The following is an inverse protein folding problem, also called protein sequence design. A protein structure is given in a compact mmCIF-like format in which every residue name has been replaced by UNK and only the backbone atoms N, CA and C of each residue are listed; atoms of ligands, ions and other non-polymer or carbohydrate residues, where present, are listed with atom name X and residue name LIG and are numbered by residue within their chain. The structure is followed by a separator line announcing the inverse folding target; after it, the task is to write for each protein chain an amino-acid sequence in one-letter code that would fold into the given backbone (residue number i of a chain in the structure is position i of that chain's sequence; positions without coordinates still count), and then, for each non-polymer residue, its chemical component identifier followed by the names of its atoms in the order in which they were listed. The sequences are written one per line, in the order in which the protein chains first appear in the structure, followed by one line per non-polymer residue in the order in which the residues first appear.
data_IF_098922066714
#
_entry.id   IF_098922066714
#
_cell.length_a   1.000
_cell.length_b   1.000
_cell.length_c   1.000
_cell.angle_alpha   90.00
_cell.angle_beta   90.00
_cell.angle_gamma   90.00
#
_symmetry.space_group_name_H-M   'P 1'
#
loop_
_entity.id
_entity.type
_entity.pdbx_description
1 polymer ?
#
# COMPACT_ATOMS: atom_id res chain seq x y z
N UNK A 1 8.81 21.78 -2.53
CA UNK A 1 9.50 21.09 -0.91
C UNK A 1 8.86 19.56 -1.80
N UNK A 2 10.07 19.04 -1.76
CA UNK A 2 10.19 17.19 -1.61
C UNK A 2 9.69 16.86 -0.64
N UNK A 3 7.92 16.33 -0.58
CA UNK A 3 7.18 15.32 0.27
C UNK A 3 7.91 14.02 0.47
N UNK A 4 8.32 13.61 1.69
CA UNK A 4 8.47 12.13 1.79
C UNK A 4 7.83 11.10 2.04
N UNK A 5 7.06 9.87 1.08
CA UNK A 5 6.92 9.07 1.28
C UNK A 5 6.72 7.89 2.46
N UNK A 6 7.92 7.93 2.88
CA UNK A 6 8.68 6.94 4.09
C UNK A 6 8.20 7.47 5.15
N UNK A 7 7.19 8.54 5.63
CA UNK A 7 6.42 8.34 7.06
C UNK A 7 8.08 9.27 7.99
N UNK A 8 7.97 9.45 8.99
CA UNK A 8 8.88 10.11 9.43
C UNK A 8 9.99 8.99 9.58
N UNK A 9 11.56 9.23 9.61
CA UNK A 9 12.53 9.07 9.86
C UNK A 9 12.48 8.40 11.47
N UNK A 10 13.17 6.86 11.45
CA UNK A 10 13.22 6.30 12.86
C UNK A 10 14.53 7.33 13.87
N UNK A 11 13.66 7.94 14.91
CA UNK A 11 15.00 8.63 15.58
C UNK A 11 15.25 8.40 16.74
N UNK A 12 14.36 7.40 16.97
CA UNK A 12 15.09 6.27 18.68
C UNK A 12 14.84 5.27 18.36
N UNK A 13 15.62 4.32 18.54
CA UNK A 13 16.22 2.52 18.81
C UNK A 13 14.88 2.11 19.56
N UNK A 14 13.87 2.47 20.01
CA UNK A 14 12.93 1.77 20.60
C UNK A 14 11.27 2.52 20.63
N UNK A 15 11.41 3.46 19.94
CA UNK A 15 10.02 3.94 19.90
C UNK A 15 9.38 3.23 18.19
N UNK A 16 8.00 2.47 18.18
CA UNK A 16 7.85 1.82 17.18
C UNK A 16 7.34 3.38 16.61
N UNK A 17 7.50 3.23 14.96
CA UNK A 17 6.20 4.18 14.38
C UNK A 17 4.93 3.93 14.56
N UNK A 18 4.23 5.33 14.43
CA UNK A 18 3.02 5.46 14.40
C UNK A 18 1.93 4.71 13.69
N UNK A 19 2.60 4.38 12.61
CA UNK A 19 2.18 3.52 11.32
C UNK A 19 3.04 2.31 11.16
N UNK A 20 2.84 1.07 11.56
CA UNK A 20 3.41 -0.20 11.71
C UNK A 20 3.12 -0.49 10.40
N UNK A 21 4.32 -0.53 9.80
CA UNK A 21 3.78 -0.86 7.76
C UNK A 21 4.13 -2.90 7.95
N UNK A 22 3.41 -3.33 7.46
CA UNK A 22 3.23 -5.00 7.22
C UNK A 22 4.29 -4.93 6.36
N UNK A 23 4.86 -4.41 5.94
CA UNK A 23 6.11 -4.91 4.53
C UNK A 23 7.17 -5.56 5.17
N UNK A 24 7.41 -5.06 6.68
CA UNK A 24 8.66 -5.61 7.11
C UNK A 24 8.78 -6.23 8.36
N UNK A 25 9.35 -6.82 8.80
CA UNK A 25 9.08 -7.37 10.78
C UNK A 25 9.39 -6.64 11.13
N UNK A 26 10.18 -5.09 11.11
CA UNK A 26 10.47 -3.62 11.99
C UNK A 26 10.00 -2.92 11.40
N UNK A 27 8.69 -3.02 10.95
CA UNK A 27 7.91 -2.18 10.35
C UNK A 27 8.22 -0.90 9.44
N UNK A 28 9.42 -1.10 8.76
CA UNK A 28 9.83 -0.41 7.71
C UNK A 28 9.17 0.00 6.47
N UNK A 29 8.83 0.72 6.03
CA UNK A 29 7.99 1.15 4.83
C UNK A 29 8.62 1.20 3.81
N UNK A 30 9.61 0.40 3.57
CA UNK A 30 10.87 -0.26 2.51
C UNK A 30 11.16 -1.44 1.89
N UNK A 31 10.93 -2.33 0.90
CA UNK A 31 11.74 -3.76 1.23
C UNK A 31 12.70 -3.57 -0.13
N UNK A 32 14.22 -4.57 -0.26
CA UNK A 32 14.12 -4.84 -1.40
C UNK A 32 14.23 -5.98 -1.64
N UNK A 33 13.94 -6.46 -2.99
CA UNK A 33 14.14 -7.71 -3.03
C UNK A 33 14.87 -8.25 -4.82
N UNK A 34 15.26 -9.55 -4.80
CA UNK A 34 16.41 -9.74 -6.03
C UNK A 34 15.76 -10.54 -6.35
N UNK A 35 15.16 -10.68 -7.75
CA UNK A 35 15.14 -12.14 -9.08
C UNK A 35 16.37 -12.36 -9.59
N UNK A 36 16.86 -13.63 -9.44
CA UNK A 36 17.55 -14.16 -9.73
C UNK A 36 17.89 -15.01 -11.26
N UNK A 37 16.90 -15.78 -11.51
CA UNK A 37 16.53 -16.49 -12.46
C UNK A 37 17.25 -17.54 -12.75
N UNK A 38 17.10 -18.67 -13.47
CA UNK A 38 17.79 -20.28 -13.46
C UNK A 38 18.48 -19.48 -14.77
N UNK A 39 20.30 -20.30 -14.74
CA UNK A 39 21.36 -20.47 -15.13
C UNK A 39 21.03 -20.70 -16.46
N UNK A 40 20.23 -20.75 -17.49
CA UNK A 40 19.94 -20.70 -18.83
C UNK A 40 18.77 -20.00 -19.73
N UNK A 41 19.16 -19.27 -20.20
CA UNK A 41 19.12 -18.18 -21.01
C UNK A 41 19.31 -16.83 -20.44
N UNK A 42 19.13 -15.71 -21.60
CA UNK A 42 19.19 -14.23 -21.42
C UNK A 42 19.04 -13.83 -19.46
N UNK A 43 20.05 -13.49 -19.04
CA UNK A 43 20.29 -13.17 -17.46
C UNK A 43 19.01 -11.72 -17.04
N UNK A 44 17.71 -12.00 -16.98
CA UNK A 44 17.10 -10.97 -16.78
C UNK A 44 17.31 -10.93 -15.27
N UNK A 45 18.27 -10.83 -14.47
CA UNK A 45 18.84 -9.99 -13.30
C UNK A 45 17.88 -8.54 -12.94
N UNK A 46 16.67 -8.76 -11.97
CA UNK A 46 16.25 -7.60 -11.64
C UNK A 46 16.31 -7.27 -9.89
N UNK A 47 16.61 -6.06 -9.48
CA UNK A 47 16.06 -5.38 -8.41
C UNK A 47 14.93 -4.47 -8.38
N UNK A 48 14.04 -5.05 -7.52
CA UNK A 48 12.96 -4.28 -7.30
C UNK A 48 12.88 -3.74 -5.44
N UNK A 49 12.52 -2.89 -5.68
CA UNK A 49 11.90 -2.18 -4.09
C UNK A 49 10.51 -1.85 -3.68
N UNK A 50 9.98 -2.45 -2.81
CA UNK A 50 8.57 -1.93 -2.54
C UNK A 50 8.67 -1.06 -1.76
N UNK A 51 7.16 -0.28 -1.46
CA UNK A 51 7.19 0.85 -0.27
C UNK A 51 5.85 0.45 -0.26
N UNK A 52 5.49 1.22 0.98
CA UNK A 52 4.43 1.66 1.79
C UNK A 52 4.41 2.81 2.19
N UNK A 53 3.61 3.73 1.37
CA UNK A 53 3.70 5.37 1.14
C UNK A 53 2.88 5.54 2.76
N UNK A 54 3.42 6.25 3.53
CA UNK A 54 3.07 6.81 4.55
C UNK A 54 3.09 8.29 4.58
N UNK A 55 2.07 9.16 5.18
CA UNK A 55 1.88 10.10 5.90
C UNK A 55 2.35 10.57 7.26
N UNK A 56 2.30 11.89 7.86
CA UNK A 56 2.21 12.52 9.17
C UNK A 56 0.71 11.81 9.34
N UNK A 57 -0.05 11.85 8.97
CA UNK A 57 -1.98 11.39 9.34
C UNK A 57 -1.96 10.03 9.25
N UNK A 58 -0.78 9.20 8.58
CA UNK A 58 -1.30 7.42 8.97
C UNK A 58 -1.36 7.17 10.14
N UNK A 59 -2.91 6.27 10.15
CA UNK A 59 -3.17 5.94 11.51
C UNK A 59 -3.42 6.67 13.04
N UNK A 60 -3.90 7.68 12.38
CA UNK A 60 -4.85 8.99 12.92
C UNK A 60 -6.32 9.02 12.55
N UNK A 61 -6.97 9.56 13.21
CA UNK A 61 -8.49 9.75 12.79
C UNK A 61 -8.95 10.17 11.27
N UNK A 62 -7.65 11.16 10.67
CA UNK A 62 -7.25 11.54 9.93
C UNK A 62 -7.78 10.63 8.17
N UNK A 63 -6.64 9.99 8.93
CA UNK A 63 -6.04 8.63 7.87
C UNK A 63 -5.96 7.15 8.31
N UNK A 64 -7.09 6.71 8.97
CA UNK A 64 -6.76 5.35 10.37
C UNK A 64 -6.10 4.07 9.42
N UNK A 65 -6.23 3.80 7.57
CA UNK A 65 -5.99 2.90 7.34
C UNK A 65 -4.79 3.23 6.42
N UNK A 66 -4.00 4.20 6.67
CA UNK A 66 -3.16 4.45 5.46
C UNK A 66 -3.21 4.49 4.45
N UNK A 67 -4.06 4.80 3.71
CA UNK A 67 -4.68 5.13 2.11
C UNK A 67 -4.05 6.23 1.83
N UNK A 68 -4.73 7.24 1.99
CA UNK A 68 -4.02 9.09 1.57
C UNK A 68 -2.73 8.65 0.94
N UNK A 69 -1.84 8.40 1.62
CA UNK A 69 -0.41 9.20 1.33
C UNK A 69 0.36 8.11 -0.43
N UNK A 70 -0.80 6.48 -0.33
CA UNK A 70 -0.47 6.11 -1.42
C UNK A 70 -0.92 6.40 -2.68
N UNK A 71 -2.58 6.64 -2.75
CA UNK A 71 -3.44 7.27 -3.38
C UNK A 71 -2.73 8.74 -4.46
N UNK A 72 -2.01 10.01 -3.11
CA UNK A 72 -1.48 10.80 -3.87
C UNK A 72 -0.17 10.60 -4.35
N UNK A 73 0.37 9.32 -4.47
CA UNK A 73 1.33 8.77 -4.80
C UNK A 73 1.01 8.45 -6.30
N UNK A 74 0.11 7.68 -6.37
CA UNK A 74 -0.15 7.19 -7.56
C UNK A 74 -0.86 8.20 -8.68
N UNK A 75 -1.68 9.41 -8.20
CA UNK A 75 -2.29 10.32 -9.00
C UNK A 75 -0.99 11.14 -9.64
N UNK A 76 -0.02 11.39 -8.75
CA UNK A 76 1.31 12.39 -9.38
C UNK A 76 1.80 11.32 -10.10
N UNK A 77 1.62 10.14 -9.62
CA UNK A 77 2.61 9.06 -10.48
C UNK A 77 2.02 8.89 -12.31
N UNK A 78 0.67 9.24 -12.10
CA UNK A 78 -0.67 9.27 -13.51
C UNK A 78 0.05 10.38 -13.97
N UNK A 79 0.41 11.75 -13.51
CA UNK A 79 0.43 12.83 -14.04
C UNK A 79 2.09 12.81 -14.45
N UNK A 80 3.39 12.09 -14.19
CA UNK A 80 4.18 12.48 -14.13
C UNK A 80 4.90 11.41 -14.93
N UNK A 81 4.21 10.21 -15.14
CA UNK A 81 4.63 8.96 -16.38
C UNK A 81 3.25 8.55 -17.16
N UNK A 82 3.14 9.43 -18.25
CA UNK A 82 2.10 9.16 -18.86
C UNK A 82 1.56 7.84 -19.54
N UNK A 83 2.72 6.99 -19.27
CA UNK A 83 2.85 5.30 -19.83
C UNK A 83 2.21 4.63 -18.89
N UNK A 84 1.93 4.93 -17.40
CA UNK A 84 1.52 4.17 -16.32
C UNK A 84 -0.04 4.26 -16.85
N UNK A 85 -0.60 3.63 -16.84
CA UNK A 85 -1.89 3.06 -16.57
C UNK A 85 -2.67 2.54 -15.51
N UNK A 86 -3.56 3.44 -14.29
CA UNK A 86 -3.92 3.39 -13.30
C UNK A 86 -5.66 3.27 -13.09
N UNK A 87 -5.68 3.04 -14.51
CA UNK A 87 -7.16 2.55 -14.64
C UNK A 87 -7.80 1.32 -13.53
N UNK A 88 -7.27 0.57 -13.49
CA UNK A 88 -7.45 -0.69 -12.60
C UNK A 88 -7.51 -0.63 -11.38
N UNK A 89 -6.51 0.89 -10.58
CA UNK A 89 -6.28 1.17 -9.43
C UNK A 89 -7.59 1.56 -9.25
N UNK A 90 -8.24 2.68 -9.92
CA UNK A 90 -9.65 3.28 -9.33
C UNK A 90 -10.40 2.45 -9.54
N UNK A 91 -10.48 1.51 -10.01
CA UNK A 91 -11.45 0.78 -9.95
C UNK A 91 -11.79 -0.06 -8.87
N UNK A 92 -10.65 -0.50 -8.53
CA UNK A 92 -10.59 -1.61 -7.20
C UNK A 92 -10.17 -0.78 -5.59
N UNK A 93 -9.98 0.77 -6.39
CA UNK A 93 -10.49 1.50 -5.17
C UNK A 93 -11.48 1.87 -4.59
N UNK A 94 -12.34 1.85 -5.27
CA UNK A 94 -13.76 1.45 -5.07
C UNK A 94 -14.11 0.93 -4.46
N UNK A 95 -13.69 -0.42 -4.72
CA UNK A 95 -14.36 -1.97 -3.89
C UNK A 95 -13.45 -1.88 -2.76
N UNK A 96 -12.81 -1.45 -2.43
CA UNK A 96 -10.79 -2.16 -1.22
C UNK A 96 -10.98 -0.81 -0.48
N UNK A 97 -11.51 0.24 -0.48
CA UNK A 97 -11.80 1.34 -0.01
C UNK A 97 -13.18 1.62 1.33
N UNK A 98 -12.95 1.62 2.51
CA UNK A 98 -14.32 2.25 3.02
C UNK A 98 -15.25 3.47 2.71
N UNK A 99 -16.77 3.22 2.69
CA UNK A 99 -17.51 4.67 1.72
C UNK A 99 -17.15 5.90 2.61
N UNK A 100 -16.59 5.46 4.28
CA UNK A 100 -16.09 7.01 4.77
C UNK A 100 -14.94 6.95 5.28
N UNK A 101 -14.43 7.97 5.06
CA UNK A 101 -12.97 8.16 5.48
C UNK A 101 -12.35 8.48 6.40
N UNK A 102 -13.56 8.65 7.56
CA UNK A 102 -13.29 8.88 9.02
C UNK A 102 -14.12 8.00 9.79
N UNK A 103 -13.58 7.54 11.08
CA UNK A 103 -14.27 6.50 11.69
C UNK A 103 -13.64 7.22 12.96
N UNK A 104 -14.78 7.31 14.14
CA UNK A 104 -14.69 7.40 15.29
C UNK A 104 -13.43 7.04 15.92
N UNK A 105 -12.79 7.46 16.88
CA UNK A 105 -11.72 7.05 17.57
C UNK A 105 -11.93 5.98 18.84
N UNK A 106 -13.40 5.52 18.96
CA UNK A 106 -13.64 4.66 19.81
C UNK A 106 -14.06 3.32 18.68
N UNK A 107 -13.90 3.94 17.64
CA UNK A 107 -14.26 2.64 16.40
C UNK A 107 -12.37 2.39 16.26
N UNK A 108 -11.78 3.25 16.18
CA UNK A 108 -10.49 2.92 16.21
C UNK A 108 -9.79 1.88 17.04
N UNK A 109 -9.94 2.74 18.43
CA UNK A 109 -9.60 2.18 19.97
C UNK A 109 -10.48 0.36 19.83
N UNK A 110 -10.80 -0.16 19.02
CA UNK A 110 -11.62 -1.22 18.99
C UNK A 110 -10.79 -2.25 18.54
N UNK A 111 -9.66 -1.58 17.34
CA UNK A 111 -8.64 -2.86 16.50
C UNK A 111 -7.66 -2.95 17.60
N UNK A 112 -7.49 -4.21 17.81
CA UNK A 112 -6.76 -5.03 17.74
C UNK A 112 -5.35 -4.53 17.36
N UNK A 113 -4.13 -4.09 18.12
CA UNK A 113 -2.74 -3.34 17.88
C UNK A 113 -1.73 -4.67 17.19
N UNK A 114 -2.19 -6.20 17.31
CA UNK A 114 -1.47 -7.27 17.24
C UNK A 114 -0.52 -7.54 15.67
N UNK A 115 -1.96 -7.21 14.67
CA UNK A 115 -1.51 -7.14 13.28
C UNK A 115 -1.38 -6.26 12.19
N UNK A 116 -0.38 -5.95 11.49
CA UNK A 116 0.01 -4.18 11.37
C UNK A 116 -1.06 -4.90 10.10
N UNK A 117 -1.42 -3.59 9.69
CA UNK A 117 -2.99 -3.00 8.87
C UNK A 117 -2.60 -2.31 7.55
N UNK A 118 -1.91 -2.47 6.71
CA UNK A 118 -1.30 -1.93 5.84
C UNK A 118 -2.68 -2.17 4.71
N UNK A 119 -3.21 -0.76 4.26
CA UNK A 119 -3.80 -0.85 2.81
C UNK A 119 -3.59 -1.21 1.23
N UNK A 120 -1.99 -0.10 1.16
CA UNK A 120 -1.20 -0.22 -0.08
C UNK A 120 0.09 -0.30 -0.03
N UNK A 121 0.63 -1.17 -1.02
CA UNK A 121 2.09 -1.36 -1.36
C UNK A 121 2.03 -1.29 -2.92
N UNK A 122 3.21 -0.74 -3.05
CA UNK A 122 4.05 -0.75 -4.41
C UNK A 122 5.14 -0.75 -4.50
N UNK A 123 4.94 -1.93 -5.75
CA UNK A 123 6.40 -2.56 -6.13
C UNK A 123 7.24 -1.48 -7.21
N UNK A 124 8.21 -1.48 -7.11
CA UNK A 124 9.46 -0.83 -8.57
C UNK A 124 10.03 -1.63 -9.19
N UNK A 125 9.84 -2.41 -10.03
CA UNK A 125 11.15 -2.88 -10.66
C UNK A 125 11.36 -2.29 -11.75
N UNK A 126 13.18 -2.05 -11.21
CA UNK A 126 14.15 -1.73 -12.16
C UNK A 126 14.39 -2.69 -13.57
N UNK A 127 13.91 -2.25 -14.50
CA UNK A 127 14.15 -2.64 -15.59
C UNK A 127 15.08 -1.65 -16.92
N UNK A 128 15.48 -1.44 -18.12
CA UNK A 128 16.73 -0.93 -18.62
C UNK A 128 15.38 -0.14 -19.51
N UNK A 129 14.35 -0.20 -19.86
CA UNK A 129 13.25 0.58 -20.83
C UNK A 129 11.92 1.07 -19.85
N UNK A 130 11.67 0.19 -19.00
CA UNK A 130 10.14 0.13 -18.49
C UNK A 130 9.93 -0.47 -17.06
N UNK A 131 9.33 0.69 -16.48
CA UNK A 131 9.32 0.37 -15.25
C UNK A 131 8.38 0.10 -14.56
N UNK A 132 8.12 -1.26 -14.32
CA UNK A 132 6.75 -1.65 -14.15
C UNK A 132 6.39 -1.09 -12.51
N UNK A 133 5.52 -1.05 -12.25
CA UNK A 133 4.53 -0.35 -11.28
C UNK A 133 3.77 -1.40 -11.03
N UNK A 134 3.45 -2.78 -9.88
CA UNK A 134 2.45 -3.09 -8.97
C UNK A 134 2.17 -2.43 -8.19
N UNK A 135 1.13 -2.28 -7.72
CA UNK A 135 0.09 -2.10 -6.89
C UNK A 135 -0.22 -3.36 -6.14
N UNK A 136 -0.24 -3.79 -4.80
CA UNK A 136 -0.71 -4.07 -4.20
C UNK A 136 -1.74 -3.76 -2.92
N UNK A 137 -3.03 -4.15 -2.60
CA UNK A 137 -4.46 -3.81 -2.37
C UNK A 137 -5.34 -4.61 -1.59
N UNK A 138 -5.08 -4.32 -0.06
CA UNK A 138 -5.81 -5.33 1.05
C UNK A 138 -6.93 -4.14 1.12
N UNK A 139 -7.49 -5.52 1.27
CA UNK A 139 -9.34 -5.06 1.63
C UNK A 139 -9.71 -5.03 2.76
N UNK A 140 -8.73 -4.64 4.00
CA UNK A 140 -9.15 -4.40 5.48
C UNK A 140 -10.53 -3.74 5.77
N UNK A 141 -9.74 -2.39 5.65
CA UNK A 141 -11.04 -1.37 5.94
C UNK A 141 -12.48 -1.54 5.71
N UNK A 142 -12.66 -2.12 3.84
CA UNK A 142 -13.85 -2.39 3.42
C UNK A 142 -14.36 -3.33 4.23
N UNK A 143 -13.38 -4.66 4.43
CA UNK A 143 -14.11 -6.04 5.05
C UNK A 143 -14.33 -5.77 6.69
N UNK A 144 -13.87 -4.62 7.14
CA UNK A 144 -13.95 -3.96 8.71
C UNK A 144 -15.74 -3.52 8.52
N UNK A 145 -15.41 -2.19 7.29
CA UNK A 145 -16.64 -1.11 7.82
C UNK A 145 -18.39 -2.28 7.12
N UNK A 146 -17.97 -3.48 6.41
CA UNK A 146 -18.97 -4.56 5.85
C UNK A 146 -19.47 -5.52 6.79
N UNK A 147 -18.43 -6.01 7.74
CA UNK A 147 -19.02 -6.94 8.78
C UNK A 147 -18.64 -8.10 7.37
N UNK A 148 -17.30 -8.49 6.78
CA UNK A 148 -17.30 -9.48 6.02
C UNK A 148 -16.06 -9.90 5.74
N UNK A 149 -15.62 -11.12 5.45
CA UNK A 149 -14.24 -11.70 5.39
C UNK A 149 -13.45 -10.72 3.83
N UNK A 150 -12.42 -10.82 4.59
CA UNK A 150 -11.50 -9.97 3.29
C UNK A 150 -11.28 -10.97 1.82
N UNK A 151 -11.68 -11.98 1.95
CA UNK A 151 -12.11 -12.69 0.62
C UNK A 151 -13.32 -12.69 0.13
N UNK A 152 -14.36 -12.61 0.85
CA UNK A 152 -15.62 -12.20 0.20
C UNK A 152 -15.82 -10.26 -0.39
N UNK A 153 -15.22 -9.84 0.06
CA UNK A 153 -14.80 -8.45 -1.09
C UNK A 153 -14.26 -8.66 -1.75
N UNK A 154 -12.91 -9.62 -1.99
CA UNK A 154 -12.59 -10.00 -3.70
C UNK A 154 -13.41 -10.76 -3.84
N UNK A 155 -14.17 -12.07 -3.87
CA UNK A 155 -14.29 -12.16 -4.84
C UNK A 155 -16.09 -11.17 -5.22
N UNK A 156 -16.53 -10.41 -4.83
CA UNK A 156 -17.60 -9.56 -5.15
C UNK A 156 -16.78 -8.51 -5.71
N UNK A 157 -15.75 -7.73 -5.86
CA UNK A 157 -15.10 -6.97 -6.63
C UNK A 157 -14.78 -8.08 -7.98
N UNK A 158 -14.21 -8.85 -8.05
CA UNK A 158 -13.55 -9.92 -9.03
C UNK A 158 -14.94 -10.66 -9.93
N UNK A 159 -16.20 -10.34 -9.24
CA UNK A 159 -17.58 -11.02 -9.79
C UNK A 159 -17.87 -9.55 -10.60
N UNK A 160 -17.62 -8.75 -10.01
CA UNK A 160 -18.02 -7.06 -11.12
C UNK A 160 -17.43 -7.10 -12.09
N UNK A 161 -15.93 -7.95 -12.35
CA UNK A 161 -15.41 -7.45 -14.27
C UNK A 161 -15.61 -8.73 -15.03
N UNK A 162 -16.86 -9.47 -14.48
CA UNK A 162 -17.04 -10.38 -15.83
C UNK A 162 -18.55 -9.83 -16.34
#
# INVERSE_FOLDING_TARGET
MCRSHFGLFPTEANQPPRWKSYMSDDFSPIEFSWNWRNAQGDVDRRVRFSIEAISKQSGTVGDPWNQKATIDLVNRLEVDVPEIKVQWFHRLLKDFTPSKDVISEFFISRFDPQPPRSSFFMAFEMRDKMRVVKLYMMPFARAMERSQTKSAIILESLASFA
#
